data_IF_264119263667
#
_entry.id   IF_264119263667
#
_cell.length_a   1.000
_cell.length_b   1.000
_cell.length_c   1.000
_cell.angle_alpha   90.00
_cell.angle_beta   90.00
_cell.angle_gamma   90.00
#
_symmetry.space_group_name_H-M   'P 1'
#
loop_
_entity.id
_entity.type
_entity.pdbx_description
1 polymer ?
#
# COMPACT_ATOMS: atom_id res chain seq x y z
N UNK A 1 2.16 -1.98 24.69
CA UNK A 1 3.41 -1.36 25.55
C UNK A 1 3.40 -0.54 26.60
N UNK A 2 4.50 -0.63 27.05
CA UNK A 2 4.74 -0.02 28.33
C UNK A 2 3.94 1.20 28.65
N UNK A 3 3.65 1.38 29.70
CA UNK A 3 3.40 2.81 30.20
C UNK A 3 4.30 3.87 30.35
N UNK A 4 5.16 3.52 30.76
CA UNK A 4 6.41 5.17 30.73
C UNK A 4 7.52 4.00 29.18
N UNK A 5 7.55 4.81 28.73
CA UNK A 5 8.97 4.08 27.52
C UNK A 5 10.41 4.85 27.80
N UNK A 6 11.35 4.29 27.77
CA UNK A 6 12.43 4.91 28.19
C UNK A 6 12.91 4.77 26.59
N UNK A 7 13.65 5.84 26.33
CA UNK A 7 14.59 5.44 24.72
C UNK A 7 15.92 4.35 25.21
N UNK A 8 16.27 3.73 24.36
CA UNK A 8 17.05 2.30 24.53
C UNK A 8 16.36 1.25 25.46
N UNK A 9 15.11 1.36 25.86
CA UNK A 9 14.19 -0.11 25.97
C UNK A 9 14.57 -0.91 24.87
N UNK A 10 14.97 -2.05 24.94
CA UNK A 10 14.56 -3.14 23.80
C UNK A 10 14.02 -4.12 24.10
N UNK A 11 13.08 -4.19 23.51
CA UNK A 11 11.93 -5.43 24.56
C UNK A 11 11.80 -6.52 22.62
N UNK A 12 11.61 -7.97 23.16
CA UNK A 12 10.92 -8.75 21.97
C UNK A 12 9.80 -8.72 21.98
N UNK A 13 9.25 -8.39 20.61
CA UNK A 13 7.92 -8.61 20.21
C UNK A 13 7.72 -10.28 20.02
N UNK A 14 8.27 -11.20 19.05
CA UNK A 14 8.11 -12.25 19.36
C UNK A 14 9.26 -12.86 20.25
N UNK A 15 9.19 -14.38 20.59
CA UNK A 15 10.56 -14.98 20.24
C UNK A 15 10.11 -16.46 20.57
N UNK A 16 11.15 -17.18 19.19
CA UNK A 16 10.37 -18.18 18.70
C UNK A 16 12.38 -18.68 18.29
N UNK A 17 12.66 -20.10 19.20
CA UNK A 17 14.22 -20.30 19.25
C UNK A 17 14.15 -21.02 17.52
N UNK A 18 15.09 -20.10 16.98
CA UNK A 18 15.40 -20.71 15.92
C UNK A 18 15.07 -20.11 14.56
N UNK A 19 14.07 -19.05 14.52
CA UNK A 19 13.69 -18.29 13.27
C UNK A 19 14.15 -16.91 13.85
N UNK A 20 13.59 -15.88 12.98
CA UNK A 20 14.23 -14.35 13.40
C UNK A 20 13.91 -14.08 14.75
N UNK A 21 14.72 -13.01 15.63
CA UNK A 21 14.60 -12.46 16.82
C UNK A 21 14.07 -11.40 16.21
N UNK A 22 12.68 -10.93 16.26
CA UNK A 22 12.19 -9.30 15.98
C UNK A 22 12.27 -9.15 17.34
N UNK A 23 13.48 -7.95 17.59
CA UNK A 23 13.48 -7.13 18.71
C UNK A 23 12.91 -5.70 18.07
N UNK A 24 12.40 -5.05 19.09
CA UNK A 24 11.42 -3.64 19.34
C UNK A 24 12.37 -2.93 20.14
N UNK A 25 13.23 -1.64 19.73
CA UNK A 25 13.78 -0.92 20.39
C UNK A 25 13.17 0.44 20.24
N UNK A 26 13.19 1.63 21.44
CA UNK A 26 12.76 2.72 21.56
C UNK A 26 13.47 3.43 21.11
N UNK A 27 13.80 4.44 20.21
CA UNK A 27 14.88 4.89 19.58
C UNK A 27 14.65 6.16 20.08
N UNK A 28 13.70 6.74 19.63
CA UNK A 28 12.99 8.43 20.32
C UNK A 28 11.82 8.59 21.01
N UNK A 29 11.41 9.42 21.86
CA UNK A 29 10.69 9.95 22.70
C UNK A 29 10.39 11.74 22.38
N UNK A 30 9.50 11.91 23.14
CA UNK A 30 8.61 13.02 23.06
C UNK A 30 9.59 13.88 21.43
N UNK A 31 8.74 13.69 20.85
CA UNK A 31 9.05 14.09 19.18
C UNK A 31 7.61 15.00 18.68
N UNK A 32 7.87 15.98 18.45
CA UNK A 32 7.12 16.85 17.78
C UNK A 32 7.08 16.49 16.43
N UNK A 33 5.96 15.65 15.57
CA UNK A 33 5.76 15.11 14.01
C UNK A 33 5.19 15.77 13.36
N UNK A 34 5.02 16.16 12.46
CA UNK A 34 4.09 16.99 11.54
C UNK A 34 3.91 15.69 10.43
N UNK A 35 2.57 14.95 10.15
CA UNK A 35 2.30 13.61 9.29
C UNK A 35 1.09 14.43 8.70
N UNK A 36 0.90 14.03 7.48
CA UNK A 36 0.16 15.03 6.76
C UNK A 36 -0.69 16.27 6.97
N UNK A 37 0.10 16.79 7.29
CA UNK A 37 -0.12 18.37 7.91
C UNK A 37 -0.86 18.34 9.33
N UNK A 38 -0.61 17.11 9.80
CA UNK A 38 -1.63 17.69 10.96
C UNK A 38 -0.28 17.39 12.20
N UNK A 39 0.01 18.06 13.45
CA UNK A 39 1.06 18.15 14.35
C UNK A 39 0.42 17.14 15.38
N UNK A 40 1.51 16.13 15.64
CA UNK A 40 1.19 15.55 16.55
C UNK A 40 2.82 15.44 17.79
N UNK A 41 2.36 15.59 19.23
CA UNK A 41 3.22 15.63 20.17
C UNK A 41 3.22 14.98 20.95
N UNK A 42 4.26 14.49 21.47
CA UNK A 42 4.66 13.63 22.73
C UNK A 42 4.90 12.05 21.55
N UNK A 43 5.35 11.99 20.86
CA UNK A 43 5.63 10.72 19.76
C UNK A 43 6.42 10.01 20.15
N UNK A 44 6.43 8.58 20.22
CA UNK A 44 7.70 8.10 20.32
C UNK A 44 8.03 7.27 18.71
N UNK A 45 9.33 7.15 18.62
CA UNK A 45 9.57 6.50 17.82
C UNK A 45 10.46 4.49 18.23
N UNK A 46 9.86 3.96 17.30
CA UNK A 46 10.12 2.50 18.14
C UNK A 46 10.79 1.99 16.82
N UNK A 47 11.93 1.46 16.46
CA UNK A 47 12.68 0.57 15.51
C UNK A 47 12.37 -0.75 15.52
N UNK A 48 12.20 -1.43 14.76
CA UNK A 48 12.14 -2.69 14.79
C UNK A 48 12.69 -3.62 14.11
N UNK A 49 13.27 -4.58 14.44
CA UNK A 49 15.25 -4.74 13.58
C UNK A 49 14.94 -6.64 13.98
N UNK A 50 15.68 -7.12 12.76
CA UNK A 50 16.25 -8.57 13.26
C UNK A 50 17.44 -8.65 13.37
N UNK A 51 17.95 -9.52 14.65
CA UNK A 51 19.33 -9.98 14.43
C UNK A 51 19.97 -10.22 13.14
N UNK A 52 18.90 -11.39 12.31
CA UNK A 52 19.72 -11.93 11.34
C UNK A 52 19.86 -10.77 10.15
N UNK A 53 18.83 -9.66 10.24
CA UNK A 53 18.92 -8.59 9.14
C UNK A 53 19.10 -7.31 10.10
N UNK A 54 19.98 -6.91 10.22
CA UNK A 54 20.27 -5.70 10.88
C UNK A 54 20.21 -4.41 10.16
N UNK A 55 20.50 -4.14 9.02
CA UNK A 55 20.60 -3.24 8.21
C UNK A 55 19.35 -2.85 7.27
N UNK A 56 18.19 -3.89 7.46
CA UNK A 56 16.41 -3.71 7.43
C UNK A 56 16.03 -3.41 8.25
N UNK A 57 14.84 -2.07 8.48
CA UNK A 57 14.27 -1.97 10.43
C UNK A 57 12.68 -1.33 9.71
N UNK A 58 11.93 -1.68 10.43
CA UNK A 58 10.95 -1.03 10.03
C UNK A 58 10.62 -0.05 11.62
N UNK A 59 10.58 1.38 10.81
CA UNK A 59 10.21 2.41 12.14
C UNK A 59 8.74 2.77 12.62
N UNK A 60 8.29 2.61 13.87
CA UNK A 60 6.92 2.76 13.79
C UNK A 60 6.53 3.85 15.26
N UNK A 61 5.58 4.81 14.58
CA UNK A 61 5.94 6.18 15.35
C UNK A 61 4.39 6.05 15.89
N UNK A 62 4.28 6.60 17.19
CA UNK A 62 3.13 6.21 18.33
C UNK A 62 2.92 7.55 18.99
N UNK A 63 1.40 8.15 18.69
CA UNK A 63 1.23 9.58 19.04
C UNK A 63 0.45 9.34 20.52
N UNK A 64 0.19 9.56 21.96
CA UNK A 64 -0.62 9.77 22.70
C UNK A 64 -1.93 9.68 22.80
N UNK A 65 -3.05 9.04 22.97
CA UNK A 65 -4.26 8.88 22.64
C UNK A 65 -4.92 8.59 21.01
N UNK A 66 -4.27 8.21 20.42
CA UNK A 66 -4.24 8.64 19.08
C UNK A 66 -3.71 6.36 18.72
N UNK A 67 -2.71 6.69 18.74
CA UNK A 67 -2.30 5.21 18.78
C UNK A 67 -0.44 4.83 17.30
N UNK A 68 -0.71 4.01 16.50
CA UNK A 68 0.26 4.00 15.64
C UNK A 68 -0.01 5.23 14.34
N UNK A 69 0.65 6.33 14.10
CA UNK A 69 0.22 6.83 13.32
C UNK A 69 1.00 7.25 12.00
N UNK A 70 2.36 6.59 12.20
CA UNK A 70 3.11 6.87 10.92
C UNK A 70 4.02 5.34 11.38
N UNK A 71 4.34 4.60 9.86
CA UNK A 71 5.14 3.42 9.80
C UNK A 71 5.76 3.87 8.55
N UNK A 72 7.52 3.01 8.44
CA UNK A 72 8.13 3.49 8.00
C UNK A 72 9.32 2.16 7.53
N UNK A 73 9.11 1.27 6.26
CA UNK A 73 10.55 0.54 6.11
C UNK A 73 11.59 0.95 5.30
N UNK A 74 12.85 0.47 5.86
CA UNK A 74 13.85 1.10 5.27
C UNK A 74 14.53 -0.44 4.98
N UNK A 75 15.03 -0.49 4.05
CA UNK A 75 15.63 -1.08 3.15
C UNK A 75 17.35 -1.47 3.52
N UNK A 76 18.00 -2.21 3.65
CA UNK A 76 19.66 -2.73 3.62
C UNK A 76 20.62 -1.27 2.88
N UNK A 77 20.26 -0.52 1.78
CA UNK A 77 20.61 0.62 1.66
C UNK A 77 20.46 1.96 2.40
N UNK A 78 19.46 1.89 2.99
CA UNK A 78 19.35 3.13 3.91
C UNK A 78 17.76 3.80 3.01
N UNK A 79 17.46 3.35 1.83
CA UNK A 79 16.03 3.89 1.19
C UNK A 79 15.13 3.51 1.75
N UNK A 80 13.77 4.42 2.13
CA UNK A 80 12.56 4.75 2.89
C UNK A 80 12.00 4.10 1.34
N UNK A 81 11.43 2.28 1.57
CA UNK A 81 10.99 1.53 0.54
C UNK A 81 9.47 1.85 1.22
N UNK A 82 9.18 1.73 2.04
CA UNK A 82 7.49 2.07 2.35
C UNK A 82 7.18 3.26 3.65
N UNK A 83 5.84 3.61 3.70
CA UNK A 83 5.43 4.72 4.81
C UNK A 83 3.98 5.00 4.57
N UNK A 84 3.61 4.16 5.63
CA UNK A 84 2.05 4.27 6.17
C UNK A 84 1.36 5.22 6.90
N UNK A 85 0.34 6.12 6.93
CA UNK A 85 0.29 7.39 8.18
C UNK A 85 -1.23 7.04 8.42
N UNK A 86 -1.41 7.44 9.53
CA UNK A 86 -2.92 7.05 10.01
C UNK A 86 -4.23 7.95 9.18
N UNK A 87 -3.61 9.28 8.82
CA UNK A 87 -4.37 10.49 8.05
C UNK A 87 -5.23 9.59 6.72
N UNK A 88 -4.14 8.48 6.27
CA UNK A 88 -4.44 7.94 5.14
C UNK A 88 -5.84 6.95 5.24
N UNK A 89 -5.46 6.85 6.65
CA UNK A 89 -6.57 5.70 6.94
C UNK A 89 -7.76 6.29 7.66
N UNK A 90 -7.73 8.02 7.81
CA UNK A 90 -8.94 9.14 8.17
C UNK A 90 -9.42 9.64 6.98
N UNK A 91 -9.16 9.70 5.99
CA UNK A 91 -9.86 9.84 5.03
C UNK A 91 -10.51 8.60 4.52
N UNK A 92 -11.15 8.27 4.42
CA UNK A 92 -12.27 7.13 3.99
C UNK A 92 -12.58 7.14 2.49
N UNK A 93 -11.68 8.42 1.65
CA UNK A 93 -12.00 9.02 0.42
C UNK A 93 -10.29 9.36 0.00
N UNK A 94 -9.07 8.37 0.92
CA UNK A 94 -8.20 8.97 0.57
C UNK A 94 -8.25 7.89 -1.10
N UNK A 95 -8.21 8.16 -2.05
CA UNK A 95 -7.86 7.55 -3.27
C UNK A 95 -6.93 6.74 -3.93
N UNK A 96 -6.92 5.49 -3.38
CA UNK A 96 -6.31 4.77 -3.92
C UNK A 96 -6.01 4.90 -5.62
N UNK A 97 -5.92 5.97 -6.14
CA UNK A 97 -6.06 6.03 -7.36
C UNK A 97 -5.78 6.69 -7.93
N UNK A 98 -5.08 6.60 -9.76
CA UNK A 98 -4.85 8.34 -10.14
C UNK A 98 -5.90 8.58 -11.05
N UNK A 99 -6.10 9.92 -10.99
CA UNK A 99 -7.40 10.41 -11.13
C UNK A 99 -7.27 11.74 -12.61
N UNK A 100 -6.96 11.25 -13.62
CA UNK A 100 -7.03 11.80 -14.61
C UNK A 100 -8.09 12.54 -15.53
N UNK A 101 -9.23 12.45 -14.91
CA UNK A 101 -10.89 12.58 -15.56
C UNK A 101 -10.30 14.17 -15.82
N UNK A 102 -10.14 15.40 -15.56
CA UNK A 102 -9.60 16.22 -15.61
C UNK A 102 -8.59 16.54 -16.79
N UNK A 103 -7.36 15.40 -16.76
CA UNK A 103 -6.83 16.05 -17.75
C UNK A 103 -6.98 15.80 -19.19
N UNK A 104 -6.00 16.71 -19.79
CA UNK A 104 -6.76 17.09 -21.33
C UNK A 104 -5.43 16.17 -22.06
N UNK A 105 -4.33 15.74 -21.71
CA UNK A 105 -3.24 15.22 -22.41
C UNK A 105 -3.01 13.73 -21.59
N UNK A 106 -2.28 12.59 -22.38
CA UNK A 106 -2.05 11.40 -22.10
C UNK A 106 -0.73 12.15 -21.59
N UNK A 107 -0.51 11.25 -20.05
CA UNK A 107 1.03 11.36 -19.19
C UNK A 107 1.32 9.95 -19.24
N UNK A 108 3.16 9.95 -19.11
CA UNK A 108 3.93 9.13 -19.13
C UNK A 108 4.24 9.05 -18.01
N UNK A 109 4.17 7.51 -16.67
CA UNK A 109 4.74 7.39 -15.69
C UNK A 109 5.47 6.45 -16.06
N UNK A 110 6.28 6.26 -14.68
CA UNK A 110 7.44 5.15 -14.08
C UNK A 110 6.61 4.20 -13.00
N UNK A 111 6.38 3.04 -13.51
CA UNK A 111 6.25 2.09 -12.14
C UNK A 111 7.26 1.11 -12.33
N UNK A 112 7.03 0.91 -10.54
CA UNK A 112 7.76 -0.26 -10.43
C UNK A 112 7.41 -0.67 -8.94
N UNK A 113 7.61 -2.00 -8.23
CA UNK A 113 7.26 -3.00 -7.35
C UNK A 113 8.11 -3.48 -6.23
N UNK A 114 7.52 -3.14 -5.20
CA UNK A 114 8.38 -4.17 -4.11
C UNK A 114 7.84 -5.20 -3.25
N UNK A 115 8.07 -5.98 -3.03
CA UNK A 115 6.85 -6.78 -2.44
C UNK A 115 7.53 -7.35 -0.89
N UNK A 116 7.46 -8.07 0.03
CA UNK A 116 6.91 -8.33 1.32
C UNK A 116 6.55 -9.82 1.46
N UNK A 117 6.07 -10.64 0.21
CA UNK A 117 5.04 -11.58 0.20
C UNK A 117 6.08 -13.24 -0.18
N UNK A 118 5.18 -13.87 0.23
CA UNK A 118 5.47 -14.97 -0.29
C UNK A 118 4.80 -15.62 -1.75
N UNK A 119 3.53 -15.06 -2.00
CA UNK A 119 3.36 -15.00 -3.57
C UNK A 119 3.96 -14.29 -4.88
N UNK A 120 3.53 -15.16 -5.82
CA UNK A 120 4.28 -14.60 -6.70
C UNK A 120 3.45 -13.55 -7.80
N UNK A 121 3.19 -12.35 -7.33
CA UNK A 121 2.65 -11.51 -7.10
C UNK A 121 2.63 -10.14 -8.82
N UNK A 122 1.61 -10.17 -9.54
CA UNK A 122 1.58 -9.23 -10.22
C UNK A 122 0.37 -8.32 -9.98
N UNK A 123 1.21 -6.44 -9.91
CA UNK A 123 0.75 -5.34 -10.01
C UNK A 123 0.27 -5.01 -11.68
N UNK A 124 -0.97 -4.34 -11.27
CA UNK A 124 -1.43 -3.07 -12.52
C UNK A 124 -2.57 -2.19 -12.20
N UNK A 125 -2.69 -1.39 -13.27
CA UNK A 125 -3.97 -0.32 -13.59
C UNK A 125 -4.84 -0.76 -14.40
N UNK A 126 -6.32 -0.48 -14.06
CA UNK A 126 -7.10 -0.26 -14.97
C UNK A 126 -7.60 1.15 -15.19
N UNK A 127 -8.25 0.96 -16.30
CA UNK A 127 -8.84 2.36 -17.06
C UNK A 127 -10.82 2.08 -16.12
N UNK A 128 -11.00 3.00 -15.40
CA UNK A 128 -11.96 3.36 -14.92
C UNK A 128 -12.81 4.63 -15.71
N UNK A 129 -14.18 4.95 -15.63
CA UNK A 129 -14.68 6.42 -16.25
C UNK A 129 -14.92 7.29 -15.17
N UNK A 130 -14.93 6.56 -13.86
CA UNK A 130 -15.26 7.54 -12.80
C UNK A 130 -14.33 7.09 -11.89
N UNK A 131 -14.06 7.77 -10.57
CA UNK A 131 -13.82 7.48 -9.09
C UNK A 131 -14.33 6.65 -8.18
N UNK A 132 -15.95 5.71 -8.71
CA UNK A 132 -15.99 4.92 -8.40
C UNK A 132 -15.91 3.10 -8.63
N UNK A 133 -14.98 3.50 -9.66
CA UNK A 133 -14.31 2.27 -10.25
C UNK A 133 -14.75 1.93 -11.71
N UNK A 134 -16.07 2.39 -12.29
CA UNK A 134 -16.44 1.93 -13.17
C UNK A 134 -15.85 1.22 -14.30
N UNK A 135 -15.98 0.03 -14.79
CA UNK A 135 -15.52 -0.30 -15.80
C UNK A 135 -16.40 -0.29 -17.30
N UNK A 136 -15.36 -0.27 -18.18
CA UNK A 136 -15.89 -0.59 -19.72
C UNK A 136 -15.60 -1.71 -20.02
N UNK A 137 -16.72 -2.91 -20.42
CA UNK A 137 -16.08 -4.12 -20.90
C UNK A 137 -15.83 -4.08 -22.27
N UNK A 138 -14.51 -3.89 -23.06
CA UNK A 138 -14.15 -3.85 -24.19
C UNK A 138 -14.79 -4.44 -25.44
N UNK A 139 -15.24 -5.75 -25.08
CA UNK A 139 -16.00 -6.34 -25.67
C UNK A 139 -17.77 -5.93 -26.03
N UNK A 140 -18.36 -5.63 -25.84
CA UNK A 140 -19.32 -5.09 -25.66
C UNK A 140 -19.72 -3.70 -25.13
N UNK A 141 -18.80 -2.84 -25.35
CA UNK A 141 -18.85 -1.33 -24.44
C UNK A 141 -19.83 -1.06 -23.18
N UNK A 142 -20.55 -1.87 -22.47
CA UNK A 142 -21.13 -1.71 -21.53
C UNK A 142 -20.57 -1.55 -20.03
N UNK A 143 -20.52 -0.39 -19.65
CA UNK A 143 -20.52 0.58 -18.24
C UNK A 143 -20.64 -1.15 -16.86
N UNK A 144 -19.81 -1.62 -16.59
CA UNK A 144 -20.48 -2.71 -15.63
C UNK A 144 -19.81 -1.34 -14.11
N UNK A 145 -20.28 -1.62 -13.11
CA UNK A 145 -20.06 -1.13 -11.69
C UNK A 145 -19.63 -2.11 -10.79
N UNK A 146 -18.64 -1.87 -9.88
CA UNK A 146 -18.19 -2.56 -8.54
C UNK A 146 -19.10 -3.51 -8.51
N UNK A 147 -18.54 -4.81 -8.22
CA UNK A 147 -19.93 -5.72 -7.46
C UNK A 147 -21.01 -5.96 -8.32
N UNK A 148 -20.96 -5.90 -9.70
CA UNK A 148 -21.67 -6.13 -11.09
C UNK A 148 -21.13 -7.57 -11.21
N UNK A 149 -22.13 -8.78 -12.06
CA UNK A 149 -21.45 -9.27 -12.24
C UNK A 149 -20.78 -9.06 -13.89
N UNK A 150 -19.10 -9.96 -14.16
CA UNK A 150 -18.05 -9.49 -15.08
C UNK A 150 -17.09 -8.74 -15.05
N UNK A 151 -17.42 -7.77 -13.98
CA UNK A 151 -17.26 -6.78 -13.59
C UNK A 151 -15.06 -6.87 -13.50
N UNK A 152 -14.74 -7.89 -12.81
CA UNK A 152 -13.27 -8.32 -12.83
C UNK A 152 -12.57 -8.64 -14.09
N UNK A 153 -13.78 -9.35 -15.01
CA UNK A 153 -13.33 -9.63 -16.61
C UNK A 153 -13.49 -7.93 -17.37
N UNK A 154 -14.34 -7.26 -16.81
CA UNK A 154 -14.05 -5.54 -17.31
C UNK A 154 -12.96 -4.89 -17.39
N UNK A 155 -12.74 -5.18 -15.91
CA UNK A 155 -11.39 -4.24 -15.21
C UNK A 155 -9.61 -4.88 -15.83
N UNK A 156 -9.83 -6.11 -15.24
CA UNK A 156 -8.57 -6.75 -16.31
C UNK A 156 -8.53 -6.78 -17.51
N UNK A 157 -9.84 -6.75 -18.65
CA UNK A 157 -9.50 -6.28 -20.22
C UNK A 157 -9.32 -5.41 -20.38
N UNK A 158 -9.48 -4.13 -19.48
CA UNK A 158 -9.14 -2.43 -19.53
C UNK A 158 -7.78 -2.15 -18.90
N UNK A 159 -7.07 -3.11 -18.65
CA UNK A 159 -5.65 -2.97 -17.37
C UNK A 159 -4.79 -2.20 -18.99
N UNK A 160 -3.99 -1.60 -18.15
CA UNK A 160 -3.50 -0.36 -19.20
C UNK A 160 -1.72 -1.28 -19.54
N UNK A 161 -1.67 -2.26 -17.96
CA UNK A 161 -0.38 -3.47 -18.42
C UNK A 161 -0.03 -4.11 -16.72
N UNK A 162 0.15 -4.31 -16.49
CA UNK A 162 0.92 -5.81 -15.80
C UNK A 162 2.29 -5.81 -15.47
N UNK A 163 2.85 -5.99 -14.25
CA UNK A 163 4.14 -5.79 -13.48
C UNK A 163 4.83 -7.02 -12.58
N UNK A 164 5.72 -7.47 -12.15
CA UNK A 164 6.10 -7.74 -10.87
C UNK A 164 7.47 -7.11 -10.48
N UNK A 165 8.16 -7.57 -9.04
CA UNK A 165 9.01 -6.88 -8.13
C UNK A 165 10.19 -7.05 -9.41
N UNK A 166 9.91 -7.42 -9.97
CA UNK A 166 11.75 -7.64 -10.75
C UNK A 166 11.76 -6.58 -12.22
N UNK A 167 11.20 -6.08 -12.47
CA UNK A 167 10.88 -4.95 -13.57
C UNK A 167 10.59 -3.89 -13.37
N UNK A 168 11.21 -2.69 -13.20
CA UNK A 168 10.14 -1.25 -13.54
C UNK A 168 9.64 -0.74 -14.56
N UNK A 169 8.41 -0.57 -15.52
CA UNK A 169 7.97 -0.53 -16.69
C UNK A 169 7.62 1.27 -16.90
N UNK A 170 7.70 1.31 -18.36
CA UNK A 170 7.11 3.09 -18.22
C UNK A 170 5.64 2.68 -19.02
N UNK A 171 4.64 3.36 -18.51
CA UNK A 171 3.33 3.02 -18.90
C UNK A 171 2.96 4.76 -19.59
N UNK A 172 2.05 4.79 -20.30
CA UNK A 172 1.29 5.69 -20.99
C UNK A 172 -0.46 5.94 -20.25
N UNK A 173 -0.58 6.99 -19.64
CA UNK A 173 -2.08 7.30 -18.84
C UNK A 173 -2.88 8.30 -20.10
N UNK A 174 -3.70 7.64 -20.64
CA UNK A 174 -4.43 8.50 -21.60
C UNK A 174 -5.55 9.59 -20.76
N UNK A 175 -5.54 10.67 -20.80
CA UNK A 175 -6.89 11.64 -19.94
C UNK A 175 -8.17 10.86 -20.09
N UNK A 176 -8.65 11.79 -19.09
CA UNK A 176 -10.16 10.97 -19.20
C UNK A 176 -10.91 9.85 -18.47
N UNK A 177 -9.84 9.17 -18.10
CA UNK A 177 -10.18 7.79 -16.84
C UNK A 177 -9.56 8.31 -15.90
N UNK A 178 -9.83 7.04 -14.53
CA UNK A 178 -9.25 6.75 -12.95
C UNK A 178 -8.63 5.62 -13.71
N UNK A 179 -7.22 5.84 -12.97
CA UNK A 179 -6.78 4.64 -13.10
C UNK A 179 -6.69 3.58 -11.74
N UNK A 180 -7.10 2.41 -11.70
CA UNK A 180 -7.60 1.49 -10.44
C UNK A 180 -6.67 0.67 -10.15
N UNK A 181 -5.75 0.65 -9.24
CA UNK A 181 -4.60 -0.42 -9.11
C UNK A 181 -5.61 -1.84 -8.36
N UNK A 182 -4.85 -2.42 -9.26
CA UNK A 182 -5.65 -3.87 -8.33
C UNK A 182 -3.88 -5.00 -8.36
N UNK A 183 -3.88 -6.06 -7.86
CA UNK A 183 -3.28 -7.19 -7.85
C UNK A 183 -3.79 -8.67 -8.34
N UNK A 184 -2.71 -9.22 -8.90
CA UNK A 184 -2.94 -10.62 -9.24
C UNK A 184 -2.12 -11.61 -8.33
N UNK A 185 -2.50 -11.94 -7.03
CA UNK A 185 -1.95 -12.64 -6.12
C UNK A 185 -1.89 -13.98 -6.09
N UNK A 186 -0.73 -14.81 -6.71
CA UNK A 186 -0.14 -15.80 -7.54
C UNK A 186 -0.50 -15.82 -8.41
N UNK A 187 -1.13 -14.61 -9.39
CA UNK A 187 -1.33 -14.99 -10.55
C UNK A 187 -3.02 -15.31 -10.76
N UNK A 188 -3.46 -15.88 -9.72
CA UNK A 188 -4.80 -16.22 -9.40
C UNK A 188 -6.06 -15.01 -9.13
N UNK A 189 -5.99 -14.65 -7.67
CA UNK A 189 -6.79 -14.00 -7.12
C UNK A 189 -6.77 -12.52 -6.96
N UNK A 190 -7.87 -12.15 -7.95
CA UNK A 190 -7.80 -10.50 -8.15
C UNK A 190 -8.35 -9.76 -7.05
N UNK A 191 -7.39 -8.58 -6.83
CA UNK A 191 -7.70 -8.18 -5.15
C UNK A 191 -7.58 -6.29 -5.81
N UNK A 192 -8.67 -5.88 -5.38
CA UNK A 192 -8.73 -4.02 -5.58
C UNK A 192 -8.90 -3.51 -4.07
N UNK A 193 -9.09 -2.30 -4.25
CA UNK A 193 -9.27 -1.22 -3.41
C UNK A 193 -10.79 -0.80 -3.13
N UNK A 194 -11.78 -1.99 -3.74
CA UNK A 194 -13.31 -2.18 -3.43
C UNK A 194 -13.65 -3.20 -3.10
N UNK A 195 -13.98 -2.91 -2.13
CA UNK A 195 -14.68 -4.75 -1.18
C UNK A 195 -15.59 -5.37 -1.73
N UNK A 196 -16.26 -4.99 -2.69
CA UNK A 196 -17.31 -5.12 -3.21
C UNK A 196 -16.99 -5.77 -4.52
N UNK A 197 -15.88 -5.85 -5.24
CA UNK A 197 -15.02 -6.20 -6.36
C UNK A 197 -14.69 -7.72 -5.40
N UNK A 198 -14.23 -8.06 -4.11
CA UNK A 198 -13.02 -8.64 -4.15
C UNK A 198 -14.04 -10.01 -3.43
N UNK A 199 -13.38 -11.88 -3.31
CA UNK A 199 -14.75 -12.17 -3.15
C UNK A 199 -14.94 -12.01 -1.89
N UNK A 200 -13.92 -12.11 -0.62
CA UNK A 200 -14.45 -11.78 0.50
C UNK A 200 -14.30 -10.63 0.84
N UNK A 201 -15.01 -9.68 0.04
CA UNK A 201 -15.67 -8.34 0.65
C UNK A 201 -15.08 -7.63 1.64
N UNK A 202 -13.47 -7.84 1.16
CA UNK A 202 -12.30 -6.98 2.06
C UNK A 202 -11.84 -5.56 1.00
N UNK A 203 -11.58 -4.47 1.69
CA UNK A 203 -10.37 -3.76 0.76
C UNK A 203 -8.82 -4.50 0.82
N UNK A 204 -8.47 -4.28 -0.20
CA UNK A 204 -7.04 -4.91 -0.63
C UNK A 204 -5.95 -3.99 -0.78
N UNK A 205 -6.53 -2.34 -0.99
CA UNK A 205 -5.63 -1.71 -1.40
C UNK A 205 -5.76 -0.47 -0.28
N UNK A 206 -4.50 0.04 0.16
CA UNK A 206 -4.30 1.21 0.53
C UNK A 206 -3.48 2.50 -0.37
N UNK A 207 -3.74 4.03 -0.10
CA UNK A 207 -2.59 4.34 -0.32
C UNK A 207 -1.50 4.65 0.90
N UNK A 208 -0.25 4.45 0.80
CA UNK A 208 0.87 4.45 1.48
C UNK A 208 1.75 5.34 1.18
N UNK A 209 1.42 6.49 0.67
CA UNK A 209 2.51 7.61 0.41
C UNK A 209 1.94 8.69 -1.03
N UNK A 210 2.40 9.38 -1.07
CA UNK A 210 2.12 9.96 -2.56
C UNK A 210 2.11 9.16 -3.72
N UNK A 211 1.40 8.75 -4.42
CA UNK A 211 1.00 8.04 -5.70
C UNK A 211 1.87 6.57 -5.51
N UNK A 212 1.94 5.97 -4.47
CA UNK A 212 2.28 4.66 -3.70
C UNK A 212 0.74 3.62 -3.49
N UNK A 213 1.03 2.82 -3.93
CA UNK A 213 -0.40 1.74 -3.97
C UNK A 213 -0.02 0.49 -3.06
N UNK A 214 -0.32 0.25 -1.41
CA UNK A 214 0.26 -0.93 -0.92
C UNK A 214 -1.23 -1.89 -1.08
N UNK A 215 -0.36 -3.00 -0.99
CA UNK A 215 -1.80 -4.31 -1.01
C UNK A 215 -1.35 -5.15 0.54
N UNK A 216 -2.49 -5.81 0.67
CA UNK A 216 -2.63 -7.06 1.11
C UNK A 216 -2.81 -8.49 0.18
N UNK A 217 -2.11 -9.17 -0.04
CA UNK A 217 -2.07 -10.38 -0.88
C UNK A 217 -2.60 -11.69 -0.34
N UNK A 218 -3.74 -11.68 0.47
CA UNK A 218 -3.69 -12.48 1.46
C UNK A 218 -5.51 -12.36 1.39
N UNK A 219 -6.50 -13.75 0.86
CA UNK A 219 -8.46 -13.26 1.13
C UNK A 219 -7.65 -13.64 2.86
N UNK A 220 -9.07 -12.56 3.43
CA UNK A 220 -9.27 -12.49 4.78
C UNK A 220 -8.17 -11.31 5.26
N UNK A 221 -7.42 -10.69 4.36
CA UNK A 221 -6.83 -9.37 4.53
C UNK A 221 -5.55 -9.27 5.52
N UNK A 222 -4.61 -10.76 5.67
CA UNK A 222 -3.52 -10.62 6.12
C UNK A 222 -3.51 -9.95 7.92
N UNK A 223 -2.37 -9.36 7.98
CA UNK A 223 -1.94 -9.07 9.13
C UNK A 223 -2.61 -7.40 9.07
N UNK A 224 -2.64 -6.64 7.64
CA UNK A 224 -3.61 -5.34 7.23
C UNK A 224 -2.64 -4.27 7.41
N UNK A 225 -1.21 -4.80 6.94
CA UNK A 225 -0.01 -3.28 6.70
C UNK A 225 -0.08 -2.99 5.68
N UNK A 226 -0.52 -3.61 4.85
CA UNK A 226 -0.70 -3.18 3.35
C UNK A 226 0.59 -3.04 2.53
N UNK A 227 1.61 -4.04 3.14
CA UNK A 227 3.11 -4.44 2.35
C UNK A 227 3.36 -5.45 1.65
N UNK A 228 2.62 -6.57 1.35
CA UNK A 228 2.68 -7.73 0.91
C UNK A 228 3.40 -7.28 -0.85
N UNK A 229 2.53 -6.30 -1.02
CA UNK A 229 2.59 -5.97 -2.48
C UNK A 229 3.13 -3.94 -2.50
N UNK A 230 3.86 -3.60 -3.09
CA UNK A 230 3.83 -1.81 -2.96
C UNK A 230 4.09 -1.58 -4.71
N UNK A 231 2.87 -0.81 -4.92
CA UNK A 231 3.49 -0.20 -6.28
C UNK A 231 4.23 1.09 -6.21
N UNK A 232 5.06 1.70 -6.72
CA UNK A 232 4.95 2.76 -6.37
C UNK A 232 5.33 3.82 -8.02
N UNK A 233 5.19 4.56 -8.19
CA UNK A 233 4.71 5.43 -9.46
C UNK A 233 5.20 6.83 -9.77
N UNK A 234 6.11 7.07 -10.72
CA UNK A 234 6.56 8.00 -10.86
C UNK A 234 5.86 9.23 -12.18
N UNK A 235 6.04 10.48 -11.80
CA UNK A 235 5.79 11.14 -13.34
C UNK A 235 4.28 11.56 -13.39
N UNK A 236 3.64 11.39 -12.02
CA UNK A 236 2.24 11.87 -12.25
C UNK A 236 2.20 13.87 -11.68
#
# INVERSE_FOLDING_TARGET
MAANPEVGTAYYQRFDIGEAENQAEIVESNLDLVVNGENFEDVIKIQEFSVLEPEESDFKYYAPSVGLILEEEINEDGDKIFSSSLQEMADSESNAFINFLDAETTTTVDVSAVANSAFDNVGGFYQAIDTQGTAIDPVSGAEIAVGDAGYEIAAKSSSVGEFGVTTGETWELDAGFVYIPYLLADGADFLTGFAEANIDGLNHVQAVGEQNFGFEDLIGGGDNDFNDFIINVEGV
#
